data_IF_205233833590
#
_entry.id   IF_205233833590
#
_cell.length_a   1.000
_cell.length_b   1.000
_cell.length_c   1.000
_cell.angle_alpha   90.00
_cell.angle_beta   90.00
_cell.angle_gamma   90.00
#
_symmetry.space_group_name_H-M   'P 1'
#
loop_
_entity.id
_entity.type
_entity.pdbx_description
1 polymer ?
#
# COMPACT_ATOMS: atom_id res chain seq x y z
N UNK A 1 40.22 25.32 5.06
CA UNK A 1 38.44 25.35 3.99
C UNK A 1 37.76 24.60 4.08
N UNK A 2 36.59 24.78 4.73
CA UNK A 2 35.91 23.76 5.23
C UNK A 2 34.21 23.54 4.22
N UNK A 3 34.12 23.08 3.60
CA UNK A 3 33.17 22.79 3.19
C UNK A 3 32.97 20.94 2.85
N UNK A 4 33.10 20.08 3.49
CA UNK A 4 33.06 18.95 3.39
C UNK A 4 31.76 18.44 4.79
N UNK A 5 31.48 19.01 5.82
CA UNK A 5 31.01 18.39 7.22
C UNK A 5 29.45 19.20 7.00
N UNK A 6 29.04 19.96 5.71
CA UNK A 6 27.93 20.63 5.82
C UNK A 6 26.56 19.63 4.78
N UNK A 7 27.55 18.79 3.98
CA UNK A 7 26.53 18.20 2.96
C UNK A 7 25.74 16.73 3.49
N UNK A 8 26.80 16.20 4.48
CA UNK A 8 26.34 14.93 4.83
C UNK A 8 25.07 15.02 5.87
N UNK A 9 24.85 15.95 6.91
CA UNK A 9 23.92 16.33 7.81
C UNK A 9 22.66 16.58 7.27
N UNK A 10 22.79 17.03 5.50
CA UNK A 10 21.54 17.17 4.73
C UNK A 10 20.86 16.39 4.37
N UNK A 11 21.46 15.30 4.00
CA UNK A 11 21.49 13.92 3.12
C UNK A 11 20.47 13.14 4.14
N UNK A 12 20.94 13.25 5.54
CA UNK A 12 20.50 12.21 6.57
C UNK A 12 19.14 12.55 6.79
N UNK A 13 18.59 13.92 6.88
CA UNK A 13 17.18 14.45 7.31
C UNK A 13 16.50 14.01 5.56
N UNK A 14 16.75 14.15 4.69
CA UNK A 14 16.10 14.25 3.33
C UNK A 14 15.86 12.58 3.10
N UNK A 15 16.59 11.90 3.90
CA UNK A 15 15.96 10.53 3.86
C UNK A 15 15.38 9.68 4.88
N UNK A 16 15.34 10.01 6.20
CA UNK A 16 14.46 10.32 7.47
C UNK A 16 13.16 11.00 7.39
N UNK A 17 13.05 11.60 6.74
CA UNK A 17 11.68 12.35 6.36
C UNK A 17 10.87 11.69 4.90
N UNK A 18 11.57 11.04 4.01
CA UNK A 18 10.93 10.13 3.27
C UNK A 18 10.19 9.08 3.60
N UNK A 19 11.22 8.64 4.70
CA UNK A 19 10.92 7.07 5.35
C UNK A 19 9.94 7.29 6.57
N UNK A 20 9.30 8.41 6.83
CA UNK A 20 8.21 8.76 7.90
C UNK A 20 6.90 8.92 7.06
N UNK A 21 6.93 9.23 5.20
CA UNK A 21 6.06 9.39 4.91
C UNK A 21 5.78 8.52 4.06
N UNK A 22 6.83 7.73 3.98
CA UNK A 22 6.20 6.20 3.28
C UNK A 22 5.48 5.39 4.56
N UNK A 23 5.82 5.62 5.93
CA UNK A 23 5.41 4.40 6.76
C UNK A 23 3.92 5.29 7.34
N UNK A 24 3.72 6.37 7.14
CA UNK A 24 2.79 6.81 7.19
C UNK A 24 1.37 6.50 6.18
N UNK A 25 1.84 6.76 5.16
CA UNK A 25 1.20 6.32 3.93
C UNK A 25 0.71 4.51 4.19
N UNK A 26 1.79 3.68 4.34
CA UNK A 26 2.02 2.46 4.56
C UNK A 26 0.56 1.83 5.87
N UNK A 27 0.75 2.70 7.06
CA UNK A 27 -0.42 2.43 8.03
C UNK A 27 -1.43 3.04 7.40
N UNK A 28 -1.61 4.10 6.84
CA UNK A 28 -3.08 4.37 6.54
C UNK A 28 -3.77 3.15 5.00
N UNK A 29 -3.01 3.07 4.53
CA UNK A 29 -2.83 1.79 3.80
C UNK A 29 -3.38 0.31 4.23
N UNK A 30 -3.14 0.38 5.68
CA UNK A 30 -3.22 -1.37 6.18
C UNK A 30 -4.61 -1.17 6.75
N UNK A 31 -4.89 0.13 7.37
CA UNK A 31 -6.32 0.59 8.09
C UNK A 31 -6.89 0.81 7.35
N UNK A 32 -6.93 1.34 5.96
CA UNK A 32 -7.72 0.98 4.86
C UNK A 32 -8.48 -0.66 4.68
N UNK A 33 -7.39 -1.12 4.16
CA UNK A 33 -7.15 -2.76 3.41
C UNK A 33 -8.21 -3.01 4.42
N UNK A 34 -7.76 -3.07 5.66
CA UNK A 34 -8.62 -4.10 7.00
C UNK A 34 -9.90 -3.98 6.87
N UNK A 35 -10.57 -2.35 7.08
CA UNK A 35 -11.64 -1.78 6.81
C UNK A 35 -12.32 -2.48 5.89
N UNK A 36 -11.45 -2.81 4.21
CA UNK A 36 -12.12 -3.03 2.80
C UNK A 36 -11.94 -4.58 2.99
N UNK A 37 -11.28 -5.68 3.60
CA UNK A 37 -11.13 -6.91 3.41
C UNK A 37 -12.20 -7.96 3.38
N UNK A 38 -12.98 -7.11 4.81
CA UNK A 38 -14.63 -7.71 5.19
C UNK A 38 -15.29 -7.70 3.70
N UNK A 39 -15.30 -6.82 2.97
CA UNK A 39 -16.14 -5.97 2.21
C UNK A 39 -15.68 -6.83 0.84
N UNK A 40 -14.10 -6.98 0.51
CA UNK A 40 -13.46 -7.57 -0.20
C UNK A 40 -13.64 -9.46 -0.53
N UNK A 41 -13.55 -9.52 0.22
CA UNK A 41 -13.51 -11.06 1.14
C UNK A 41 -15.20 -11.96 0.66
N UNK A 42 -16.24 -11.35 1.02
CA UNK A 42 -17.53 -11.22 0.86
C UNK A 42 -17.91 -11.15 -0.57
N UNK A 43 -16.86 -10.30 -1.43
CA UNK A 43 -17.29 -10.19 -2.69
C UNK A 43 -16.78 -11.12 -3.79
N UNK A 44 -15.36 -11.46 -3.16
CA UNK A 44 -14.88 -12.94 -3.66
C UNK A 44 -15.05 -14.03 -3.77
N UNK A 45 -16.04 -14.41 -2.37
CA UNK A 45 -16.94 -15.16 -1.93
C UNK A 45 -18.33 -15.29 -2.69
N UNK A 46 -18.78 -14.57 -3.18
CA UNK A 46 -19.76 -14.40 -4.41
C UNK A 46 -19.46 -14.56 -5.59
N UNK A 47 -17.98 -14.03 -5.74
CA UNK A 47 -17.80 -14.38 -7.70
C UNK A 47 -17.10 -15.41 -7.62
N UNK A 48 -16.51 -16.40 -6.53
CA UNK A 48 -15.76 -17.56 -6.68
C UNK A 48 -16.53 -18.83 -6.20
N UNK A 49 -18.09 -18.05 -6.38
CA UNK A 49 -19.35 -19.52 -6.01
C UNK A 49 -19.25 -20.08 -5.00
N UNK A 50 -18.45 -19.32 -3.78
CA UNK A 50 -18.89 -20.45 -2.61
C UNK A 50 -17.39 -21.27 -2.33
N UNK A 51 -16.38 -20.83 -3.34
CA UNK A 51 -14.78 -21.78 -2.69
C UNK A 51 -14.50 -20.51 -2.33
N UNK A 52 -13.94 -20.87 -0.99
CA UNK A 52 -13.23 -20.39 0.19
C UNK A 52 -11.87 -20.03 -0.18
N UNK A 53 -11.39 -21.05 -1.00
CA UNK A 53 -9.68 -21.03 -0.94
C UNK A 53 -9.33 -20.51 -1.88
N UNK A 54 -10.30 -20.32 -3.12
CA UNK A 54 -9.83 -19.55 -4.38
C UNK A 54 -10.22 -17.84 -4.03
N UNK A 55 -11.07 -17.99 -3.09
CA UNK A 55 -11.49 -15.87 -2.75
C UNK A 55 -10.41 -15.84 -1.82
N UNK A 56 -9.78 -16.42 -1.00
CA UNK A 56 -8.39 -16.39 -0.12
C UNK A 56 -7.56 -15.64 -1.23
N UNK A 57 -7.25 -17.11 -1.84
CA UNK A 57 -6.10 -16.73 -3.12
C UNK A 57 -5.65 -15.47 -3.77
N UNK A 58 -7.00 -15.08 -4.18
CA UNK A 58 -7.39 -13.81 -4.87
C UNK A 58 -7.61 -12.75 -4.42
N UNK A 59 -7.74 -12.77 -2.96
CA UNK A 59 -7.85 -11.64 -2.29
C UNK A 59 -5.94 -10.99 -1.77
N UNK A 60 -5.57 -12.12 -1.47
CA UNK A 60 -4.19 -12.62 -1.07
C UNK A 60 -3.11 -11.75 -2.27
N UNK A 61 -3.35 -12.30 -3.42
CA UNK A 61 -2.94 -11.56 -4.47
C UNK A 61 -3.19 -10.18 -4.79
N UNK A 62 -4.51 -10.08 -4.78
CA UNK A 62 -4.38 -8.91 -4.68
C UNK A 62 -4.18 -7.58 -3.97
N UNK A 63 -3.46 -8.32 -2.47
CA UNK A 63 -3.15 -7.60 -1.90
C UNK A 63 -1.55 -7.03 -1.96
N UNK A 64 -1.13 -8.76 -2.31
CA UNK A 64 0.13 -8.48 -2.91
C UNK A 64 0.56 -7.12 -3.93
N UNK A 65 -0.01 -7.65 -4.75
CA UNK A 65 -0.22 -6.48 -6.07
C UNK A 65 -0.44 -4.99 -6.01
N UNK A 66 -1.27 -4.58 -5.00
CA UNK A 66 -1.72 -3.59 -4.01
C UNK A 66 -0.49 -2.50 -3.51
N UNK A 67 0.07 -3.86 -2.55
CA UNK A 67 1.19 -3.04 -1.52
C UNK A 67 2.62 -3.26 -2.56
N UNK A 68 2.77 -3.79 -3.36
CA UNK A 68 4.53 -3.34 -4.73
C UNK A 68 3.87 -2.08 -5.15
N UNK A 69 2.60 -1.81 -5.28
CA UNK A 69 2.64 -0.55 -6.00
C UNK A 69 2.14 0.85 -5.16
N UNK A 70 1.77 0.50 -4.43
CA UNK A 70 1.75 1.22 -2.83
C UNK A 70 3.56 1.83 -2.52
N UNK A 71 4.46 1.25 -2.47
CA UNK A 71 5.67 0.73 -2.61
C UNK A 71 6.39 1.75 -3.57
N UNK A 72 5.69 1.35 -4.65
CA UNK A 72 6.25 2.23 -5.95
C UNK A 72 6.05 3.55 -6.09
N UNK A 73 4.58 3.60 -5.93
CA UNK A 73 3.80 5.18 -6.38
C UNK A 73 3.04 5.39 -5.23
N UNK A 74 3.27 5.47 -3.92
CA UNK A 74 2.24 5.96 -2.63
C UNK A 74 2.59 7.65 -2.25
N UNK A 75 3.93 8.25 -2.81
CA UNK A 75 3.36 9.43 -2.92
C UNK A 75 2.55 10.22 -3.47
N UNK A 76 2.22 9.07 -4.98
CA UNK A 76 1.55 9.63 -6.04
C UNK A 76 -0.34 9.60 -6.14
N UNK A 77 -0.67 8.61 -4.82
CA UNK A 77 -1.75 8.03 -4.18
C UNK A 77 -2.68 9.04 -3.50
N UNK A 78 -3.18 9.54 -3.90
CA UNK A 78 -4.13 10.81 -3.12
C UNK A 78 -5.43 9.86 -2.61
N UNK A 79 -6.12 8.98 -2.97
CA UNK A 79 -7.28 8.13 -2.93
C UNK A 79 -6.89 6.85 -3.02
N UNK A 80 -6.36 6.57 -1.66
CA UNK A 80 -6.26 4.73 -1.13
C UNK A 80 -7.01 3.62 -1.42
N UNK A 81 -8.34 4.68 -0.87
CA UNK A 81 -9.79 3.52 -1.14
C UNK A 81 -9.85 3.23 -2.48
N UNK A 82 -10.21 4.13 -3.38
CA UNK A 82 -10.60 4.36 -5.56
C UNK A 82 -9.57 3.43 -5.31
N UNK A 83 -8.32 3.64 -5.45
CA UNK A 83 -7.24 3.03 -5.72
C UNK A 83 -7.11 1.32 -5.73
N UNK A 84 -7.64 0.84 -4.03
CA UNK A 84 -7.27 -0.05 -3.80
C UNK A 84 -8.85 -1.32 -4.79
N UNK A 85 -9.84 -0.62 -4.62
CA UNK A 85 -10.83 -0.82 -5.71
C UNK A 85 -10.28 -1.25 -6.90
N UNK A 86 -9.81 -0.64 -7.27
CA UNK A 86 -9.44 -0.80 -9.06
C UNK A 86 -8.04 -1.65 -8.97
N UNK A 87 -7.32 -1.58 -7.90
CA UNK A 87 -6.37 -3.31 -7.83
C UNK A 87 -7.09 -4.08 -7.78
N UNK A 88 -7.60 -4.35 -6.99
CA UNK A 88 -8.74 -5.59 -6.67
C UNK A 88 -9.49 -6.03 -8.29
N UNK A 89 -9.91 -5.56 -8.50
CA UNK A 89 -10.71 -5.45 -10.06
C UNK A 89 -10.00 -5.78 -11.52
N UNK A 90 -8.64 -5.29 -11.28
CA UNK A 90 -7.47 -5.55 -12.53
C UNK A 90 -6.85 -6.91 -12.24
#
# INVERSE_FOLDING_TARGET
>A
MASRTANTKRNLIDNAATENDRSHILSQFWQQWQESRDQLYRCCLKMMNSNRMDAEDALSQAMVKAWEKVQKFGEKITNLKAWLYQVTRN
#
